data_IF_574621708452
#
_entry.id   IF_574621708452
#
_cell.length_a   1.000
_cell.length_b   1.000
_cell.length_c   1.000
_cell.angle_alpha   90.00
_cell.angle_beta   90.00
_cell.angle_gamma   90.00
#
_symmetry.space_group_name_H-M   'P 1'
#
loop_
_entity.id
_entity.type
_entity.pdbx_description
1 polymer ?
#
# COMPACT_ATOMS: atom_id res chain seq x y z
N UNK A 1 -27.95 38.21 -48.41
CA UNK A 1 -27.80 36.89 -48.49
C UNK A 1 -27.51 36.69 -46.69
N UNK A 2 -27.58 36.28 -45.80
CA UNK A 2 -27.58 36.54 -44.53
C UNK A 2 -27.95 35.09 -44.04
N UNK A 3 -26.86 33.99 -44.09
CA UNK A 3 -26.79 33.01 -43.39
C UNK A 3 -26.81 33.21 -41.86
N UNK A 4 -27.76 33.40 -41.61
CA UNK A 4 -27.73 32.63 -39.73
C UNK A 4 -28.48 31.79 -39.25
N UNK A 5 -27.37 30.85 -39.19
CA UNK A 5 -27.67 29.55 -38.88
C UNK A 5 -27.93 29.61 -37.16
N UNK A 6 -29.30 28.88 -36.73
CA UNK A 6 -30.40 29.80 -35.67
C UNK A 6 -29.22 28.60 -34.47
N UNK A 7 -28.55 29.82 -33.34
CA UNK A 7 -27.78 29.21 -32.20
C UNK A 7 -28.57 28.39 -31.57
N UNK A 8 -29.84 27.79 -31.78
CA UNK A 8 -30.81 26.95 -30.94
C UNK A 8 -30.26 25.46 -31.78
N UNK A 9 -30.24 25.66 -32.07
CA UNK A 9 -29.87 23.78 -32.94
C UNK A 9 -28.21 23.38 -32.37
N UNK A 10 -27.14 24.44 -32.13
CA UNK A 10 -26.12 24.07 -31.06
C UNK A 10 -26.30 23.68 -30.12
N UNK A 11 -27.36 24.47 -29.51
CA UNK A 11 -27.59 24.18 -27.71
C UNK A 11 -27.89 22.54 -27.65
N UNK A 12 -29.03 22.09 -28.76
CA UNK A 12 -30.54 20.72 -28.28
C UNK A 12 -29.12 20.03 -28.77
N UNK A 13 -28.03 19.89 -29.77
CA UNK A 13 -27.34 18.92 -29.84
C UNK A 13 -26.17 18.44 -28.68
N UNK A 14 -25.88 19.63 -28.21
CA UNK A 14 -24.82 19.24 -27.16
C UNK A 14 -25.76 18.39 -25.69
N UNK A 15 -26.50 18.80 -25.69
CA UNK A 15 -27.81 17.73 -24.69
C UNK A 15 -28.09 16.52 -24.71
N UNK A 16 -27.62 16.22 -25.97
CA UNK A 16 -28.37 14.78 -26.47
C UNK A 16 -27.24 13.76 -26.46
N UNK A 17 -26.27 14.21 -26.36
CA UNK A 17 -25.21 13.42 -26.49
C UNK A 17 -25.22 12.64 -24.75
N UNK A 18 -25.41 11.20 -24.87
CA UNK A 18 -25.35 9.97 -24.04
C UNK A 18 -24.10 10.08 -22.75
N UNK A 19 -24.66 9.80 -21.70
CA UNK A 19 -23.76 10.01 -20.81
C UNK A 19 -22.40 9.19 -20.59
N UNK A 20 -22.86 7.71 -21.68
CA UNK A 20 -21.86 6.57 -21.83
C UNK A 20 -20.62 6.96 -22.40
N UNK A 21 -21.35 7.99 -23.69
CA UNK A 21 -20.22 8.97 -24.56
C UNK A 21 -19.33 9.44 -23.65
N UNK A 22 -19.71 9.86 -22.87
CA UNK A 22 -19.12 11.33 -22.45
C UNK A 22 -18.00 10.64 -21.43
N UNK A 23 -18.42 9.69 -20.70
CA UNK A 23 -17.47 8.54 -19.97
C UNK A 23 -16.79 7.70 -20.59
N UNK A 24 -16.66 7.65 -21.71
CA UNK A 24 -15.69 6.83 -22.61
C UNK A 24 -14.80 7.67 -23.36
N UNK A 25 -15.20 9.25 -23.25
CA UNK A 25 -14.36 9.96 -24.00
C UNK A 25 -13.50 10.69 -22.68
N UNK A 26 -13.76 11.00 -21.84
CA UNK A 26 -12.86 11.28 -20.59
C UNK A 26 -12.33 9.80 -20.21
N UNK A 27 -12.86 8.32 -20.02
CA UNK A 27 -11.39 7.39 -20.03
C UNK A 27 -10.74 7.24 -20.77
N UNK A 28 -10.53 7.85 -22.45
CA UNK A 28 -9.48 7.84 -23.47
C UNK A 28 -8.37 9.29 -22.75
N UNK A 29 -9.07 10.30 -22.48
CA UNK A 29 -8.55 11.61 -22.09
C UNK A 29 -7.44 10.91 -21.34
N UNK A 30 -8.26 10.43 -20.28
CA UNK A 30 -7.36 9.82 -18.69
C UNK A 30 -6.38 8.83 -19.45
N UNK A 31 -6.51 7.74 -20.21
CA UNK A 31 -5.65 7.09 -20.88
C UNK A 31 -4.26 8.00 -21.42
N UNK A 32 -4.77 8.74 -22.86
CA UNK A 32 -4.03 9.11 -22.87
C UNK A 32 -2.74 10.38 -22.07
N UNK A 33 -3.58 10.88 -21.14
CA UNK A 33 -2.63 11.59 -20.30
C UNK A 33 -1.56 11.05 -19.38
N UNK A 34 -2.22 9.78 -19.54
CA UNK A 34 -0.97 8.33 -18.59
C UNK A 34 -0.14 7.92 -19.34
N UNK A 35 -0.23 7.78 -20.50
CA UNK A 35 0.67 7.64 -21.27
C UNK A 35 1.70 8.24 -21.85
N UNK A 36 1.42 9.61 -21.83
CA UNK A 36 2.22 10.78 -22.24
C UNK A 36 2.80 11.52 -21.07
N UNK A 37 2.13 10.95 -19.90
CA UNK A 37 3.13 11.18 -18.56
C UNK A 37 4.19 9.74 -18.43
N UNK A 38 3.91 8.85 -18.86
CA UNK A 38 4.53 7.60 -18.55
C UNK A 38 5.99 8.32 -19.77
N UNK A 39 5.65 8.29 -20.63
CA UNK A 39 6.66 8.80 -21.88
C UNK A 39 7.38 9.47 -21.57
N UNK A 40 7.21 10.97 -21.21
CA UNK A 40 8.06 12.05 -20.63
C UNK A 40 8.68 11.38 -19.21
N UNK A 41 8.25 11.03 -18.13
CA UNK A 41 9.09 10.26 -17.43
C UNK A 41 9.92 9.04 -17.60
N UNK A 42 10.02 8.46 -18.82
CA UNK A 42 11.14 7.53 -19.17
C UNK A 42 12.25 8.05 -19.78
N UNK A 43 11.90 9.35 -20.85
CA UNK A 43 12.58 9.99 -21.12
C UNK A 43 13.65 10.50 -20.31
N UNK A 44 13.21 11.21 -18.96
CA UNK A 44 13.78 11.78 -18.23
C UNK A 44 14.64 10.47 -17.00
N UNK A 45 14.37 9.08 -17.27
CA UNK A 45 15.45 8.46 -16.42
C UNK A 45 16.86 8.30 -17.13
N UNK A 46 17.77 9.00 -16.05
CA UNK A 46 19.39 9.09 -16.34
C UNK A 46 19.69 8.70 -14.74
N UNK A 47 21.30 8.15 -15.19
CA UNK A 47 22.33 7.07 -14.11
C UNK A 47 22.17 8.29 -13.73
N UNK A 48 23.12 9.04 -14.08
CA UNK A 48 23.67 10.36 -13.64
C UNK A 48 23.16 10.96 -12.53
N UNK A 49 21.84 11.35 -12.48
CA UNK A 49 20.83 12.02 -11.55
C UNK A 49 20.16 11.34 -10.54
N UNK A 50 20.31 9.71 -10.62
CA UNK A 50 20.09 8.81 -9.48
C UNK A 50 18.29 8.89 -9.85
N UNK A 51 17.98 9.17 -10.96
CA UNK A 51 16.40 9.12 -11.50
C UNK A 51 15.85 8.27 -11.46
N UNK A 52 17.14 7.46 -12.17
CA UNK A 52 16.64 5.32 -12.50
C UNK A 52 16.62 4.67 -10.99
N UNK A 53 17.71 4.78 -10.07
CA UNK A 53 17.43 4.38 -8.88
C UNK A 53 16.03 4.86 -8.04
N UNK A 54 16.12 6.15 -8.25
CA UNK A 54 14.61 6.11 -7.13
C UNK A 54 13.41 5.69 -7.92
N UNK A 55 12.87 5.73 -9.22
CA UNK A 55 12.00 5.35 -9.86
C UNK A 55 11.89 3.51 -9.38
N UNK A 56 12.66 3.23 -9.80
CA UNK A 56 13.10 1.31 -9.90
C UNK A 56 12.44 1.26 -8.46
N UNK A 57 13.25 1.81 -7.15
CA UNK A 57 12.78 1.70 -5.54
C UNK A 57 11.39 2.21 -5.74
N UNK A 58 11.05 2.60 -6.27
CA UNK A 58 9.49 3.08 -5.84
C UNK A 58 8.47 2.02 -6.75
N UNK A 59 9.17 1.49 -7.60
CA UNK A 59 8.06 0.35 -8.24
C UNK A 59 8.28 -0.95 -7.75
N UNK A 60 9.56 -0.97 -7.01
CA UNK A 60 9.61 -1.86 -6.13
C UNK A 60 8.99 -1.91 -4.70
N UNK A 61 8.76 -1.20 -4.01
CA UNK A 61 8.31 -0.57 -3.25
C UNK A 61 7.04 -1.33 -2.90
N UNK A 62 6.91 -2.40 -2.50
CA UNK A 62 5.82 -3.00 -2.41
C UNK A 62 4.85 -2.49 -1.06
N UNK A 63 4.23 -1.97 -1.16
CA UNK A 63 2.96 -0.93 -0.38
C UNK A 63 2.74 -2.45 0.60
N UNK A 64 3.73 -1.95 1.80
CA UNK A 64 3.57 -2.68 3.01
C UNK A 64 2.18 -2.26 3.37
N UNK A 65 0.99 -3.09 3.03
CA UNK A 65 -0.24 -2.92 3.66
C UNK A 65 0.05 -3.53 5.16
N UNK A 66 -0.38 -3.04 5.82
CA UNK A 66 -0.31 -3.91 7.31
C UNK A 66 -1.56 -4.82 7.01
N UNK A 67 -1.64 -6.19 7.57
CA UNK A 67 -2.52 -6.94 7.67
C UNK A 67 -3.91 -6.72 8.29
N UNK A 68 -5.27 -7.00 7.92
CA UNK A 68 -6.27 -5.95 8.75
C UNK A 68 -5.73 -7.36 10.05
N UNK A 69 -5.74 -6.24 11.20
CA UNK A 69 -5.83 -6.63 12.62
C UNK A 69 -7.14 -7.56 12.81
N UNK A 70 -7.22 -9.16 12.52
CA UNK A 70 -7.96 -9.66 13.20
C UNK A 70 -8.69 -10.20 14.45
N UNK A 71 -9.98 -10.06 15.41
CA UNK A 71 -10.69 -9.88 15.94
C UNK A 71 -10.46 -11.87 16.00
N UNK A 72 -10.60 -12.62 17.43
CA UNK A 72 -10.54 -14.04 17.39
C UNK A 72 -11.92 -14.53 17.07
N UNK A 73 -12.57 -13.92 16.48
CA UNK A 73 -13.94 -13.93 16.01
C UNK A 73 -14.11 -14.01 14.34
N UNK A 74 -12.73 -13.20 14.12
CA UNK A 74 -12.80 -13.40 12.48
C UNK A 74 -13.11 -11.81 11.89
N UNK A 75 -13.33 -11.31 12.60
CA UNK A 75 -14.18 -10.15 12.36
C UNK A 75 -12.96 -8.67 12.46
N UNK A 76 -12.88 -7.94 11.80
CA UNK A 76 -11.88 -6.68 11.46
C UNK A 76 -12.36 -6.12 12.98
N UNK A 77 -10.74 -5.73 13.18
CA UNK A 77 -10.80 -4.17 14.03
C UNK A 77 -10.94 -3.30 13.68
N UNK A 78 -12.38 -2.53 13.33
CA UNK A 78 -12.81 -1.28 12.80
C UNK A 78 -12.30 -0.33 13.54
N UNK A 79 -12.52 0.02 15.11
CA UNK A 79 -12.25 1.25 16.11
C UNK A 79 -10.91 1.06 16.79
N UNK A 80 -10.27 2.23 16.90
CA UNK A 80 -9.18 2.40 17.55
C UNK A 80 -9.02 1.52 18.31
N UNK A 81 -9.69 1.62 19.51
CA UNK A 81 -9.84 1.04 20.94
C UNK A 81 -10.22 -0.58 20.59
N UNK A 82 -10.32 -1.28 19.54
CA UNK A 82 -10.66 -2.64 19.44
C UNK A 82 -9.18 -2.67 18.83
N UNK A 83 -8.72 -2.01 17.79
CA UNK A 83 -6.72 -2.14 17.74
C UNK A 83 -6.13 -2.68 18.80
N UNK A 84 -6.25 -1.57 19.88
CA UNK A 84 -5.48 -1.18 21.12
C UNK A 84 -5.36 -2.21 22.00
N UNK A 85 -7.05 -2.79 22.35
CA UNK A 85 -7.30 -4.23 22.94
C UNK A 85 -6.60 -5.73 22.73
N UNK A 86 -6.59 -5.59 21.20
CA UNK A 86 -6.18 -6.50 20.33
C UNK A 86 -4.92 -6.37 20.63
N UNK A 87 -3.71 -5.96 20.31
CA UNK A 87 -2.74 -5.25 20.51
C UNK A 87 -2.01 -5.75 22.34
N UNK A 88 -3.05 -5.49 23.34
CA UNK A 88 -2.97 -5.80 24.62
C UNK A 88 -2.97 -7.17 24.66
N UNK A 89 -3.81 -7.89 23.98
CA UNK A 89 -3.95 -9.23 23.81
C UNK A 89 -2.46 -9.99 23.68
N UNK A 90 -2.28 -9.71 22.05
CA UNK A 90 -0.86 -10.30 21.56
C UNK A 90 0.13 -10.00 23.10
N UNK A 91 0.36 -8.82 23.96
CA UNK A 91 1.67 -9.23 25.24
C UNK A 91 0.55 -9.67 26.16
N UNK A 92 -0.17 -10.78 26.26
CA UNK A 92 -0.72 -11.55 27.04
C UNK A 92 -0.36 -13.04 26.81
N UNK A 93 -0.51 -13.08 25.50
CA UNK A 93 -0.18 -14.54 24.56
C UNK A 93 1.33 -14.81 24.63
N UNK A 94 2.27 -13.75 24.47
CA UNK A 94 3.55 -14.04 24.57
C UNK A 94 3.82 -14.06 26.41
N UNK A 95 3.10 -13.54 27.23
CA UNK A 95 3.31 -13.70 28.68
C UNK A 95 3.02 -15.34 29.03
N UNK A 96 2.13 -15.99 28.30
CA UNK A 96 1.39 -17.30 28.72
C UNK A 96 2.40 -18.66 28.51
N UNK A 97 3.92 -18.06 27.64
CA UNK A 97 4.73 -19.55 27.91
C UNK A 97 5.29 -19.68 29.41
N UNK A 98 4.57 -20.00 30.31
CA UNK A 98 5.26 -21.13 31.15
C UNK A 98 5.67 -22.34 30.95
N UNK A 99 6.93 -22.13 30.32
CA UNK A 99 7.69 -23.30 29.84
C UNK A 99 8.39 -23.44 31.06
N UNK A 100 8.54 -24.27 31.56
CA UNK A 100 9.12 -24.83 32.69
C UNK A 100 10.04 -25.86 31.98
N UNK A 101 11.13 -25.15 31.97
CA UNK A 101 12.52 -25.71 30.75
C UNK A 101 13.18 -27.07 31.56
N UNK A 102 13.17 -27.75 30.71
CA UNK A 102 13.38 -29.48 30.95
C UNK A 102 14.75 -28.77 31.90
N UNK A 103 14.98 -30.25 33.20
CA UNK A 103 16.12 -29.98 33.71
C UNK A 103 17.70 -30.21 32.93
N UNK A 104 17.50 -30.54 32.24
CA UNK A 104 18.66 -30.73 31.37
C UNK A 104 18.75 -29.57 30.44
N UNK A 105 17.93 -28.59 29.99
CA UNK A 105 18.12 -27.23 29.52
C UNK A 105 18.64 -26.21 30.95
N UNK A 106 18.35 -26.31 31.96
CA UNK A 106 18.25 -25.49 32.81
C UNK A 106 20.38 -25.65 32.90
N UNK A 107 20.48 -27.03 33.10
CA UNK A 107 22.34 -27.43 33.43
C UNK A 107 22.77 -26.57 31.76
N UNK A 108 22.08 -26.48 31.11
CA UNK A 108 23.17 -26.00 29.55
C UNK A 108 23.42 -24.58 30.23
N UNK A 109 21.82 -23.69 30.66
CA UNK A 109 22.49 -22.46 30.91
C UNK A 109 22.91 -22.16 31.91
N UNK A 110 22.86 -23.11 33.00
CA UNK A 110 24.00 -22.80 34.17
C UNK A 110 25.27 -22.33 33.66
N UNK A 111 25.83 -24.13 32.77
CA UNK A 111 27.05 -23.92 32.61
C UNK A 111 27.28 -22.96 31.36
N UNK A 112 26.32 -22.27 30.51
CA UNK A 112 27.00 -21.11 29.93
C UNK A 112 27.00 -20.05 30.38
N UNK A 113 26.13 -19.58 31.58
CA UNK A 113 26.58 -18.21 31.99
C UNK A 113 28.08 -18.48 33.72
N UNK A 114 28.04 -19.75 33.40
CA UNK A 114 29.43 -20.26 34.39
C UNK A 114 30.59 -20.29 33.41
N UNK A 115 29.99 -20.09 32.01
CA UNK A 115 31.29 -20.08 31.27
C UNK A 115 32.56 -18.82 31.57
N UNK A 116 33.75 -18.54 31.56
CA UNK A 116 34.41 -17.63 31.31
C UNK A 116 34.03 -16.76 29.61
N UNK A 117 33.74 -16.10 29.56
CA UNK A 117 33.51 -14.63 28.34
C UNK A 117 35.31 -15.38 27.85
N UNK A 118 34.73 -15.76 26.10
CA UNK A 118 35.87 -16.21 25.16
C UNK A 118 36.89 -14.97 25.02
N UNK A 119 37.74 -14.46 25.78
CA UNK A 119 38.53 -13.26 25.52
C UNK A 119 39.26 -13.39 23.83
N UNK A 120 39.33 -12.82 23.43
CA UNK A 120 39.22 -12.52 21.56
C UNK A 120 41.19 -12.54 21.64
#
# INVERSE_FOLDING_TARGET
MQDTLPLAKIKTTFRQVNPQHRSNTIKKLIQKYKKDLFNTNFKLLNIQDGSLWKTTKNLLKLKKFSSPIKKSDGSLALSDLDKANLFGNISRIFSQQNIIPNTAHLDKINKFIDAPLPMS
#
